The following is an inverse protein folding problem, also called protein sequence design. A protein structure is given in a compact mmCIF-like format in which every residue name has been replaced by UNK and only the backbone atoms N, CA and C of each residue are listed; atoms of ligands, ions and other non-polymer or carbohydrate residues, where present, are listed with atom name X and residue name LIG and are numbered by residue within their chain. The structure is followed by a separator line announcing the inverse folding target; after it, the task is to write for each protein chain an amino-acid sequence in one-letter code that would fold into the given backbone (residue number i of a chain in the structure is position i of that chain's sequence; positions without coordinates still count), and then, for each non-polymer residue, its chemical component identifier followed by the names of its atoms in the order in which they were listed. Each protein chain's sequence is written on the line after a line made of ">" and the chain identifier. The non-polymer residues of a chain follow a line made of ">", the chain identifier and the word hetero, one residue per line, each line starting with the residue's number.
data_IF_872896556585
#
_entry.id   IF_872896556585
#
_cell.length_a   1.000
_cell.length_b   1.000
_cell.length_c   1.000
_cell.angle_alpha   90.00
_cell.angle_beta   90.00
_cell.angle_gamma   90.00
#
_symmetry.space_group_name_H-M   'P 1'
#
loop_
_entity.id
_entity.type
_entity.pdbx_description
1 polymer ?
#
# COMPACT_ATOMS: atom_id res chain seq x y z
N UNK A 1 -37.05 36.43 45.38
CA UNK A 1 -38.58 35.84 44.94
C UNK A 1 -39.34 36.61 43.97
N UNK A 2 -39.07 35.73 42.43
CA UNK A 2 -38.68 36.12 41.00
C UNK A 2 -37.03 36.88 41.21
N UNK A 3 -36.18 36.01 41.84
CA UNK A 3 -34.81 36.48 41.48
C UNK A 3 -34.48 36.92 39.67
N UNK A 4 -35.26 38.29 39.36
CA UNK A 4 -34.78 38.89 38.30
C UNK A 4 -33.77 38.82 38.24
N UNK A 5 -33.39 37.94 37.15
CA UNK A 5 -31.83 38.34 36.85
C UNK A 5 -31.23 39.39 35.81
N UNK A 6 -29.96 39.83 36.50
CA UNK A 6 -29.80 41.60 35.93
C UNK A 6 -29.79 41.43 34.14
N UNK A 7 -30.09 42.77 34.02
CA UNK A 7 -30.13 43.08 32.86
C UNK A 7 -29.14 42.94 31.78
N UNK A 8 -29.11 41.89 31.06
CA UNK A 8 -27.74 41.48 30.41
C UNK A 8 -27.77 42.34 29.18
N UNK A 9 -28.58 42.26 28.29
CA UNK A 9 -28.96 43.03 27.21
C UNK A 9 -28.05 43.77 26.57
N UNK A 10 -27.12 45.01 27.29
CA UNK A 10 -26.33 45.89 26.68
C UNK A 10 -25.16 44.82 26.53
N UNK A 11 -24.53 43.52 27.05
CA UNK A 11 -23.38 43.38 26.71
C UNK A 11 -23.42 41.52 25.45
N UNK A 12 -24.62 40.93 26.34
CA UNK A 12 -25.28 39.63 26.17
C UNK A 12 -26.10 39.64 24.59
N UNK A 13 -26.17 39.13 24.12
CA UNK A 13 -27.61 38.58 23.32
C UNK A 13 -28.30 37.55 24.37
N UNK A 14 -29.95 38.32 24.40
CA UNK A 14 -30.98 37.57 25.33
C UNK A 14 -31.66 36.57 24.94
N UNK A 15 -31.65 36.26 23.53
CA UNK A 15 -31.71 35.01 22.79
C UNK A 15 -30.75 33.83 22.78
N UNK A 16 -29.77 34.27 22.97
CA UNK A 16 -28.59 33.34 22.86
C UNK A 16 -28.16 32.69 24.50
N UNK A 17 -28.59 33.30 25.19
CA UNK A 17 -28.30 33.64 26.66
C UNK A 17 -28.13 31.92 27.36
N UNK A 18 -26.85 31.79 27.87
CA UNK A 18 -26.51 30.68 28.37
C UNK A 18 -25.90 30.88 29.98
N UNK A 19 -26.33 30.25 31.01
CA UNK A 19 -25.99 30.38 32.12
C UNK A 19 -26.30 29.13 33.36
N UNK A 20 -25.23 29.25 33.99
CA UNK A 20 -24.95 28.39 35.36
C UNK A 20 -24.57 28.50 36.70
N UNK A 21 -25.03 28.26 37.80
CA UNK A 21 -24.05 28.54 39.06
C UNK A 21 -23.47 27.57 38.67
N UNK A 22 -21.67 28.14 39.31
CA UNK A 22 -20.83 27.15 39.12
C UNK A 22 -19.78 27.29 40.79
N UNK A 23 -18.77 26.50 40.68
CA UNK A 23 -18.15 26.70 41.54
C UNK A 23 -18.65 26.26 43.09
N UNK A 24 -19.76 25.24 43.07
CA UNK A 24 -20.77 24.70 44.07
C UNK A 24 -21.26 25.87 44.42
N UNK A 25 -21.72 26.91 43.66
CA UNK A 25 -22.89 28.01 44.10
C UNK A 25 -22.58 29.13 44.74
N UNK A 26 -21.13 28.97 44.04
CA UNK A 26 -20.16 30.28 44.54
C UNK A 26 -20.35 31.18 43.83
N UNK A 27 -20.66 31.02 42.57
CA UNK A 27 -20.52 31.95 41.46
C UNK A 27 -21.46 31.29 40.26
N UNK A 28 -21.90 32.83 39.86
CA UNK A 28 -23.20 32.63 38.22
C UNK A 28 -22.29 33.16 37.38
N UNK A 29 -22.29 32.17 36.07
CA UNK A 29 -21.86 32.58 34.55
C UNK A 29 -22.82 32.63 33.57
N UNK A 30 -22.65 33.75 33.13
CA UNK A 30 -23.45 34.27 32.06
C UNK A 30 -22.45 34.53 30.48
N UNK A 31 -23.18 34.19 29.50
CA UNK A 31 -22.47 34.41 28.51
C UNK A 31 -23.58 34.11 27.16
N UNK A 32 -23.01 34.33 25.95
CA UNK A 32 -23.72 34.25 24.84
C UNK A 32 -23.02 32.89 23.61
N UNK A 33 -22.26 33.25 23.93
CA UNK A 33 -20.71 32.12 23.58
C UNK A 33 -20.84 32.82 21.85
N UNK A 34 -21.09 34.44 21.74
CA UNK A 34 -21.28 34.85 20.51
C UNK A 34 -19.61 35.86 20.38
N UNK A 35 -19.23 35.57 18.86
CA UNK A 35 -17.79 36.79 19.22
C UNK A 35 -18.75 38.19 18.65
N UNK A 36 -18.87 39.20 19.31
CA UNK A 36 -19.16 40.32 19.34
C UNK A 36 -18.33 41.37 17.96
N UNK A 37 -18.80 42.46 17.77
CA UNK A 37 -18.18 43.13 16.64
C UNK A 37 -16.87 43.48 17.04
N UNK A 38 -15.99 43.57 18.30
CA UNK A 38 -15.07 44.17 18.26
C UNK A 38 -14.31 42.61 18.46
N UNK A 39 -14.91 41.54 17.91
CA UNK A 39 -13.53 40.17 17.95
C UNK A 39 -13.71 39.54 19.29
N UNK A 40 -14.63 39.65 20.52
CA UNK A 40 -14.11 39.07 21.42
C UNK A 40 -15.59 38.36 22.19
N UNK A 41 -15.62 36.80 22.81
CA UNK A 41 -16.85 36.53 23.38
C UNK A 41 -16.73 37.12 25.30
N UNK A 42 -18.05 37.27 25.41
CA UNK A 42 -18.23 37.76 26.86
C UNK A 42 -18.62 36.79 27.55
N UNK A 43 -17.54 36.68 28.78
CA UNK A 43 -18.31 36.09 30.15
C UNK A 43 -19.02 37.54 31.31
N UNK A 44 -19.99 37.23 31.85
CA UNK A 44 -20.60 37.65 32.72
C UNK A 44 -20.32 36.47 34.29
N UNK A 45 -19.13 37.19 35.23
CA UNK A 45 -19.17 36.12 36.22
C UNK A 45 -19.41 36.97 37.76
N UNK A 46 -20.75 36.58 38.53
CA UNK A 46 -21.07 37.09 39.46
C UNK A 46 -20.79 36.21 40.94
N UNK A 47 -19.37 36.73 41.17
CA UNK A 47 -19.18 35.70 42.46
C UNK A 47 -19.63 36.26 43.70
N UNK A 48 -19.79 35.68 44.91
CA UNK A 48 -20.22 35.51 46.04
C UNK A 48 -18.91 35.56 46.97
N UNK A 49 -18.80 36.24 47.83
CA UNK A 49 -16.96 36.02 48.00
C UNK A 49 -16.28 34.68 48.69
N UNK A 50 -15.00 34.98 47.50
CA UNK A 50 -14.45 34.09 47.51
C UNK A 50 -12.87 34.50 47.76
N UNK A 51 -12.12 33.71 47.55
CA UNK A 51 -11.01 34.14 47.64
C UNK A 51 -10.03 34.19 46.64
N UNK A 52 -9.25 34.75 45.90
CA UNK A 52 -8.63 35.63 44.72
C UNK A 52 -7.89 34.43 44.12
N UNK A 53 -7.63 33.62 44.71
CA UNK A 53 -7.13 32.13 43.99
C UNK A 53 -8.39 31.44 43.45
N UNK A 54 -9.28 31.56 44.16
CA UNK A 54 -10.41 30.65 43.94
C UNK A 54 -11.15 31.32 42.40
N UNK A 55 -11.25 32.87 42.71
CA UNK A 55 -11.66 34.10 41.02
C UNK A 55 -11.04 33.49 40.17
N UNK A 56 -9.67 33.59 40.58
CA UNK A 56 -8.70 33.44 39.35
C UNK A 56 -8.96 32.31 38.56
N UNK A 57 -8.95 30.90 39.27
CA UNK A 57 -9.11 29.46 38.58
C UNK A 57 -10.01 29.75 38.04
N UNK A 58 -11.84 30.44 38.43
CA UNK A 58 -12.54 30.27 37.77
C UNK A 58 -12.79 30.72 36.06
N UNK A 59 -11.93 32.31 36.36
CA UNK A 59 -11.96 32.72 35.18
C UNK A 59 -10.97 32.32 34.27
N UNK A 60 -9.83 31.72 34.65
CA UNK A 60 -8.61 30.80 33.53
C UNK A 60 -9.80 29.49 33.05
N UNK A 61 -10.26 28.87 33.56
CA UNK A 61 -11.25 28.00 33.04
C UNK A 61 -12.56 28.76 32.00
N UNK A 62 -12.77 29.54 32.31
CA UNK A 62 -13.72 30.04 31.37
C UNK A 62 -12.80 30.35 29.97
N UNK A 63 -11.68 31.02 30.40
CA UNK A 63 -11.01 31.56 29.43
C UNK A 63 -10.71 30.16 28.44
N UNK A 64 -10.02 29.33 29.24
CA UNK A 64 -9.80 27.82 28.46
C UNK A 64 -10.79 27.68 27.78
N UNK A 65 -11.80 27.55 28.21
CA UNK A 65 -13.15 26.77 27.44
C UNK A 65 -13.27 27.20 26.08
N UNK A 66 -13.14 28.54 26.72
CA UNK A 66 -13.23 29.76 24.71
C UNK A 66 -12.26 29.15 23.71
N UNK A 67 -10.93 29.49 24.76
CA UNK A 67 -9.89 29.22 23.89
C UNK A 67 -9.94 27.76 23.47
N UNK A 68 -10.09 27.12 23.93
CA UNK A 68 -9.95 25.43 23.51
C UNK A 68 -11.33 25.24 22.42
N UNK A 69 -12.21 25.41 22.73
CA UNK A 69 -13.89 25.53 21.68
C UNK A 69 -13.33 26.21 20.56
N UNK A 70 -12.64 27.12 20.63
CA UNK A 70 -12.57 28.22 19.04
C UNK A 70 -11.23 27.72 18.04
N UNK A 71 -10.44 27.01 19.07
CA UNK A 71 -9.18 25.74 18.21
C UNK A 71 -9.39 25.01 17.82
N UNK A 72 -10.57 23.94 18.49
CA UNK A 72 -11.59 22.90 18.42
C UNK A 72 -11.79 23.32 16.66
N UNK A 73 -12.51 24.44 16.64
CA UNK A 73 -14.19 24.76 15.87
C UNK A 73 -13.12 25.28 14.33
N UNK A 74 -11.56 25.55 14.42
CA UNK A 74 -10.93 25.84 13.67
C UNK A 74 -10.74 24.32 12.43
N UNK A 75 -10.82 23.10 12.65
CA UNK A 75 -10.67 22.06 11.95
C UNK A 75 -11.82 22.01 11.56
N UNK A 76 -13.22 22.17 11.70
CA UNK A 76 -14.47 21.91 11.22
C UNK A 76 -14.65 22.18 9.43
N UNK A 77 -14.19 23.74 8.96
CA UNK A 77 -14.17 23.79 7.64
C UNK A 77 -12.67 22.66 6.79
N UNK A 78 -11.77 22.35 7.45
CA UNK A 78 -11.01 21.61 7.02
C UNK A 78 -11.90 20.50 6.48
N UNK A 79 -12.48 19.74 7.60
CA UNK A 79 -12.94 18.21 7.62
C UNK A 79 -14.39 18.48 6.24
N UNK A 80 -14.96 19.68 6.33
CA UNK A 80 -15.97 19.81 5.19
C UNK A 80 -15.58 20.20 3.90
N UNK A 81 -14.23 20.35 3.86
CA UNK A 81 -13.72 20.92 2.68
C UNK A 81 -13.42 18.92 1.98
N UNK A 82 -12.69 18.37 2.90
CA UNK A 82 -12.25 17.12 2.70
C UNK A 82 -12.91 16.11 2.02
N UNK A 83 -14.16 15.88 2.55
CA UNK A 83 -14.97 15.12 3.01
C UNK A 83 -15.00 14.65 1.22
N UNK A 84 -15.85 15.86 0.44
CA UNK A 84 -16.17 15.63 -0.86
C UNK A 84 -14.78 15.20 -2.04
N UNK A 85 -13.86 14.95 -1.27
CA UNK A 85 -12.51 15.22 -2.08
C UNK A 85 -12.08 13.26 -1.57
N UNK A 86 -12.45 12.60 -0.11
CA UNK A 86 -12.28 11.70 -0.36
C UNK A 86 -13.12 10.35 -0.54
N UNK A 87 -14.67 11.31 -1.17
CA UNK A 87 -15.53 10.52 -1.69
C UNK A 87 -14.70 10.02 -3.14
N UNK A 88 -14.07 11.04 -4.03
CA UNK A 88 -13.90 10.94 -5.52
C UNK A 88 -12.41 10.09 -5.08
N UNK A 89 -11.59 10.15 -3.99
CA UNK A 89 -10.74 9.36 -3.89
C UNK A 89 -11.24 7.60 -3.46
N UNK A 90 -12.23 7.25 -3.03
CA UNK A 90 -12.68 5.80 -2.48
C UNK A 90 -13.20 5.36 -4.13
N UNK A 91 -14.05 6.41 -4.66
CA UNK A 91 -14.50 6.07 -6.37
C UNK A 91 -13.14 5.37 -7.22
N UNK A 92 -12.17 6.40 -6.90
CA UNK A 92 -11.22 5.76 -7.72
C UNK A 92 -10.19 4.61 -7.45
N UNK A 93 -10.11 4.22 -5.98
CA UNK A 93 -9.71 3.46 -5.41
C UNK A 93 -11.17 1.81 -5.75
N UNK A 94 -12.12 2.21 -5.76
CA UNK A 94 -12.93 1.06 -6.75
C UNK A 94 -13.01 0.64 -7.56
N UNK A 95 -12.80 1.84 -9.03
CA UNK A 95 -12.39 1.88 -10.05
C UNK A 95 -11.35 1.20 -10.48
N UNK A 96 -10.28 1.25 -9.75
CA UNK A 96 -9.20 0.60 -9.74
C UNK A 96 -8.94 -0.98 -8.80
N UNK A 97 -9.99 -1.42 -8.22
CA UNK A 97 -10.12 -2.22 -7.52
C UNK A 97 -10.98 -3.28 -8.70
N UNK A 98 -11.87 -2.63 -9.68
CA UNK A 98 -12.82 -3.33 -10.22
C UNK A 98 -12.23 -3.87 -11.72
N UNK A 99 -11.29 -2.85 -11.99
CA UNK A 99 -9.97 -3.11 -13.09
C UNK A 99 -8.96 -4.15 -12.67
N UNK A 100 -8.52 -4.50 -12.17
CA UNK A 100 -7.84 -5.51 -10.85
C UNK A 100 -8.63 -7.28 -11.37
N UNK A 101 -9.96 -7.38 -10.63
CA UNK A 101 -10.83 -8.08 -10.87
C UNK A 101 -11.58 -8.14 -11.76
N UNK A 102 -11.19 -7.60 -12.93
CA UNK A 102 -11.91 -8.45 -14.87
C UNK A 102 -10.84 -9.11 -15.00
N UNK A 103 -10.61 -10.48 -15.31
CA UNK A 103 -10.41 -11.63 -15.89
C UNK A 103 -10.14 -12.22 -17.06
N UNK A 104 -9.96 -11.12 -18.21
CA UNK A 104 -10.72 -11.73 -19.43
C UNK A 104 -9.96 -11.43 -20.81
N UNK A 105 -8.69 -11.12 -20.17
CA UNK A 105 -7.52 -10.87 -21.56
C UNK A 105 -6.31 -12.10 -21.31
N UNK A 106 -6.05 -12.22 -22.61
CA UNK A 106 -4.98 -12.64 -23.12
C UNK A 106 -3.63 -11.95 -22.42
N UNK A 107 -2.83 -12.96 -22.09
CA UNK A 107 -1.47 -13.01 -21.19
C UNK A 107 -1.00 -11.39 -21.62
N UNK A 108 -0.69 -11.10 -22.84
CA UNK A 108 0.17 -10.07 -22.94
C UNK A 108 -0.45 -8.46 -22.77
N UNK A 109 -1.61 -9.05 -23.11
CA UNK A 109 -2.40 -7.20 -22.78
C UNK A 109 -2.91 -7.46 -21.15
N UNK A 110 -2.77 -8.50 -20.57
CA UNK A 110 -2.96 -8.17 -18.97
C UNK A 110 -1.96 -7.67 -18.69
N UNK A 111 -0.70 -8.11 -18.52
CA UNK A 111 0.33 -7.45 -18.45
C UNK A 111 0.82 -6.13 -18.68
N UNK A 112 0.72 -5.28 -19.54
CA UNK A 112 0.65 -3.89 -19.54
C UNK A 112 -1.02 -3.32 -19.16
N UNK A 113 -2.09 -3.66 -18.94
CA UNK A 113 -2.74 -3.43 -18.00
C UNK A 113 -2.56 -3.29 -16.61
N UNK A 114 -1.73 -4.04 -15.84
CA UNK A 114 -1.92 -4.08 -14.64
C UNK A 114 -0.67 -3.10 -14.43
N UNK A 115 0.27 -3.15 -15.14
CA UNK A 115 1.14 -1.71 -14.81
C UNK A 115 0.67 -0.54 -14.97
N UNK A 116 -0.55 0.02 -15.83
CA UNK A 116 -1.17 1.00 -15.56
C UNK A 116 -2.20 1.43 -14.88
N UNK A 117 -2.58 0.53 -14.56
CA UNK A 117 -3.24 0.20 -12.86
C UNK A 117 -2.74 0.63 -11.90
N UNK A 118 -1.20 -0.43 -11.61
CA UNK A 118 -0.33 -0.26 -10.37
C UNK A 118 0.18 1.61 -10.76
N UNK A 119 0.19 2.36 -12.21
CA UNK A 119 0.69 3.57 -11.63
C UNK A 119 -0.65 4.56 -11.16
N UNK A 120 -1.93 3.86 -11.89
CA UNK A 120 -3.04 4.55 -11.11
C UNK A 120 -3.25 4.99 -9.73
N UNK A 121 -2.54 3.48 -9.11
CA UNK A 121 -2.58 3.21 -7.58
C UNK A 121 -1.64 3.60 -6.82
N UNK A 122 -0.53 4.03 -7.49
CA UNK A 122 0.96 5.04 -6.65
C UNK A 122 0.47 5.86 -6.78
N UNK A 123 -0.30 6.98 -7.58
CA UNK A 123 -0.39 8.24 -7.95
C UNK A 123 -1.90 8.26 -6.66
N UNK A 124 -2.96 7.32 -6.70
CA UNK A 124 -4.03 7.65 -5.41
C UNK A 124 -2.81 7.32 -4.03
N UNK A 125 -2.44 6.48 -4.19
CA UNK A 125 -1.36 6.48 -2.94
C UNK A 125 -0.76 7.79 -2.62
N UNK A 126 0.21 8.49 -3.28
CA UNK A 126 0.64 9.54 -3.04
C UNK A 126 -0.03 10.48 -2.94
N UNK A 127 -1.40 10.65 -3.65
CA UNK A 127 -2.44 11.40 -3.53
C UNK A 127 -3.28 11.75 -2.21
N UNK A 128 -3.54 10.44 -1.21
CA UNK A 128 -3.66 10.05 -0.41
C UNK A 128 -3.42 10.11 0.94
N UNK A 129 -1.84 9.94 0.84
CA UNK A 129 -1.07 9.96 1.55
C UNK A 129 -0.76 11.32 2.07
N UNK A 130 -0.55 12.22 1.24
CA UNK A 130 -0.25 13.75 1.30
C UNK A 130 -1.23 14.47 2.09
N UNK A 131 -2.87 14.34 0.99
CA UNK A 131 -3.48 14.79 1.97
C UNK A 131 -3.67 14.25 3.85
N UNK A 132 -3.71 13.07 4.40
CA UNK A 132 -3.37 12.34 5.09
C UNK A 132 -1.95 13.34 5.93
N UNK A 133 -1.28 13.40 5.56
CA UNK A 133 0.17 14.44 6.07
C UNK A 133 -0.28 15.65 6.58
N UNK A 134 -1.60 16.31 5.17
CA UNK A 134 -1.32 18.06 5.28
C UNK A 134 -2.64 18.04 6.82
N UNK A 135 -3.56 17.02 7.44
CA UNK A 135 -4.54 17.08 8.00
C UNK A 135 -4.49 16.29 9.22
N UNK A 136 -3.75 15.47 9.41
CA UNK A 136 -3.92 14.16 10.51
C UNK A 136 -3.85 15.01 11.61
N UNK A 137 -2.65 16.10 11.96
CA UNK A 137 -2.34 16.47 13.03
C UNK A 137 -3.45 17.68 13.75
N UNK A 138 -4.36 18.36 12.66
CA UNK A 138 -4.89 19.14 13.19
C UNK A 138 -6.38 18.20 13.31
N UNK A 139 -6.52 17.45 13.07
CA UNK A 139 -7.80 16.10 13.67
C UNK A 139 -7.39 15.66 14.91
N UNK A 140 -6.32 15.14 14.83
CA UNK A 140 -6.00 14.84 16.56
C UNK A 140 -6.04 15.87 17.34
N UNK A 141 -5.31 17.32 16.79
CA UNK A 141 -5.36 18.20 18.00
C UNK A 141 -6.53 18.93 18.24
N UNK A 142 -7.80 19.07 17.50
CA UNK A 142 -9.04 19.54 17.84
C UNK A 142 -9.92 18.58 18.64
N UNK A 143 -9.30 16.93 18.46
CA UNK A 143 -10.03 16.32 19.40
C UNK A 143 -9.11 16.42 20.73
N UNK A 144 -8.03 16.32 21.25
CA UNK A 144 -7.62 17.04 22.22
C UNK A 144 -8.10 18.26 22.74
N UNK A 145 -8.46 19.03 22.10
CA UNK A 145 -8.58 20.21 22.46
C UNK A 145 -10.52 20.26 22.85
N UNK A 146 -11.23 19.18 22.15
CA UNK A 146 -12.55 19.04 22.69
C UNK A 146 -12.51 18.45 24.05
N UNK A 147 -11.47 17.38 24.07
CA UNK A 147 -11.29 16.88 25.94
C UNK A 147 -11.46 17.59 26.67
N UNK A 148 -10.28 18.54 26.23
CA UNK A 148 -9.76 19.46 27.32
C UNK A 148 -11.37 20.50 27.63
N UNK A 149 -12.04 21.07 26.90
CA UNK A 149 -13.41 22.21 26.75
C UNK A 149 -13.73 20.86 28.10
N UNK A 150 -14.15 19.66 27.80
CA UNK A 150 -15.28 19.00 28.40
C UNK A 150 -14.51 18.61 29.92
N UNK A 151 -13.45 18.47 30.05
CA UNK A 151 -12.76 18.41 31.32
C UNK A 151 -13.10 20.16 32.07
N UNK A 152 -12.96 20.97 31.40
CA UNK A 152 -12.87 22.57 31.88
C UNK A 152 -14.51 22.35 32.64
N UNK A 153 -15.41 22.31 31.85
CA UNK A 153 -16.68 22.53 31.70
C UNK A 153 -17.13 21.29 33.17
N UNK A 154 -16.60 20.03 33.21
CA UNK A 154 -16.88 19.18 34.00
C UNK A 154 -16.10 19.92 35.37
N UNK A 155 -14.84 20.86 35.29
CA UNK A 155 -14.45 21.22 36.50
C UNK A 155 -15.08 22.55 37.17
N UNK A 156 -16.17 23.30 36.15
CA UNK A 156 -16.63 24.23 36.81
C UNK A 156 -17.96 23.68 37.53
N UNK A 157 -18.47 22.24 37.97
CA UNK A 157 -19.69 22.29 38.83
C UNK A 157 -20.52 22.67 38.56
N UNK A 158 -21.12 22.59 37.22
CA UNK A 158 -22.22 23.55 36.88
C UNK A 158 -23.71 22.82 37.47
N UNK A 159 -24.62 23.70 37.38
CA UNK A 159 -25.77 23.63 38.06
C UNK A 159 -26.90 24.57 37.17
N UNK A 160 -28.06 24.57 36.56
CA UNK A 160 -28.96 24.94 36.22
C UNK A 160 -29.54 26.29 36.66
N UNK A 161 -29.34 27.35 36.18
CA UNK A 161 -30.60 28.34 36.33
C UNK A 161 -31.38 27.79 36.02
N UNK A 162 -32.98 28.13 36.48
CA UNK A 162 -34.38 28.08 35.99
C UNK A 162 -34.50 29.08 34.82
N UNK A 163 -34.78 28.60 33.69
CA UNK A 163 -35.22 29.21 32.75
C UNK A 163 -33.76 28.84 31.53
N UNK A 164 -32.45 28.74 31.91
CA UNK A 164 -31.15 28.65 31.13
C UNK A 164 -30.46 27.53 30.96
N UNK A 165 -30.08 27.49 29.86
CA UNK A 165 -29.41 25.90 29.35
C UNK A 165 -27.66 26.61 30.42
N UNK A 166 -27.07 25.12 30.54
CA UNK A 166 -25.68 25.60 30.97
C UNK A 166 -24.84 25.36 29.89
N UNK A 167 -23.56 26.05 30.45
CA UNK A 167 -22.24 26.01 29.18
C UNK A 167 -22.02 24.86 28.36
N UNK A 168 -21.99 23.84 29.41
CA UNK A 168 -22.21 22.71 28.84
C UNK A 168 -23.11 22.10 28.22
N UNK A 169 -24.47 22.24 28.27
CA UNK A 169 -25.12 21.66 27.47
C UNK A 169 -25.27 22.24 25.87
N UNK A 170 -25.11 23.39 26.27
CA UNK A 170 -24.96 24.21 24.68
C UNK A 170 -23.83 23.45 24.05
N UNK A 171 -22.70 23.39 24.57
CA UNK A 171 -21.71 23.10 23.98
C UNK A 171 -21.58 21.48 23.34
N UNK A 172 -22.36 20.75 24.12
CA UNK A 172 -22.91 19.23 23.79
C UNK A 172 -23.61 19.63 22.43
N UNK A 173 -24.65 20.39 22.80
CA UNK A 173 -25.34 20.74 21.12
C UNK A 173 -24.76 21.55 19.99
N UNK A 174 -23.68 22.33 20.41
CA UNK A 174 -23.50 23.09 19.08
C UNK A 174 -21.91 22.69 18.79
N UNK A 175 -20.90 22.26 19.95
CA UNK A 175 -19.62 21.98 19.32
C UNK A 175 -19.21 20.38 19.12
N UNK A 176 -20.10 19.13 19.86
CA UNK A 176 -19.91 18.15 20.04
C UNK A 176 -20.36 17.47 18.00
N UNK A 177 -21.49 18.25 17.70
CA UNK A 177 -22.28 18.04 16.10
C UNK A 177 -20.78 18.38 15.12
N UNK A 178 -20.38 19.20 15.37
CA UNK A 178 -18.98 19.79 14.74
C UNK A 178 -17.77 18.68 15.06
N UNK A 179 -17.17 18.18 16.22
CA UNK A 179 -16.31 16.95 16.77
C UNK A 179 -16.68 15.91 16.03
N UNK A 180 -18.07 15.47 16.25
CA UNK A 180 -18.00 14.77 15.60
C UNK A 180 -18.36 14.93 13.95
N UNK A 181 -18.23 15.33 13.20
CA UNK A 181 -18.02 15.90 11.54
C UNK A 181 -16.38 15.75 11.36
N UNK A 182 -15.71 16.21 12.54
CA UNK A 182 -14.02 15.95 12.65
C UNK A 182 -13.41 14.71 12.79
N UNK A 183 -14.20 13.94 13.52
CA UNK A 183 -13.64 12.69 14.18
C UNK A 183 -14.15 11.50 12.74
N UNK A 184 -15.39 11.82 12.78
CA UNK A 184 -15.68 10.87 10.98
C UNK A 184 -14.79 11.12 9.55
N UNK A 185 -14.54 12.75 9.18
CA UNK A 185 -13.60 12.66 8.11
C UNK A 185 -12.36 11.99 8.62
N UNK A 186 -11.38 12.11 10.00
CA UNK A 186 -10.62 11.71 10.08
C UNK A 186 -10.45 9.87 9.92
N UNK A 187 -11.34 9.59 10.65
CA UNK A 187 -11.44 7.78 10.56
C UNK A 187 -11.64 7.42 9.08
N UNK A 188 -12.66 8.21 8.37
CA UNK A 188 -12.17 7.76 6.68
C UNK A 188 -11.27 7.96 5.91
N UNK A 189 -10.46 8.80 6.25
CA UNK A 189 -9.64 9.07 6.05
C UNK A 189 -8.17 8.11 5.84
N UNK A 190 -8.02 7.80 7.35
CA UNK A 190 -7.24 6.45 7.94
C UNK A 190 -7.96 4.82 7.03
N UNK A 191 -9.01 5.07 6.99
CA UNK A 191 -9.99 4.14 6.50
C UNK A 191 -9.95 3.87 5.05
N UNK A 192 -9.41 4.96 4.02
CA UNK A 192 -9.02 4.98 2.51
C UNK A 192 -7.12 4.84 2.35
N UNK A 193 -6.42 5.47 3.24
CA UNK A 193 -5.04 5.22 3.42
C UNK A 193 -4.43 3.49 3.55
N UNK A 194 -5.12 2.96 4.50
CA UNK A 194 -5.34 1.77 4.46
C UNK A 194 -5.71 0.59 3.74
N UNK A 195 -6.78 0.97 3.19
CA UNK A 195 -7.29 0.15 1.60
C UNK A 195 -6.38 0.49 0.73
N UNK A 196 -5.97 1.97 0.40
CA UNK A 196 -4.87 1.72 -0.51
C UNK A 196 -3.87 1.02 -0.42
N UNK A 197 -3.33 1.16 0.52
CA UNK A 197 -2.25 0.48 0.61
C UNK A 197 -2.24 -1.05 1.05
N UNK A 198 -3.58 -1.60 1.28
CA UNK A 198 -3.65 -2.76 0.86
C UNK A 198 -3.74 -3.32 -0.36
N UNK A 199 -4.60 -2.69 -1.52
CA UNK A 199 -4.53 -2.88 -2.55
C UNK A 199 -3.13 -2.65 -3.40
N UNK A 200 -2.63 -1.61 -3.39
CA UNK A 200 -1.06 -1.68 -3.96
C UNK A 200 -0.10 -3.26 -3.79
N UNK A 201 -0.12 -3.35 -2.29
CA UNK A 201 0.48 -4.64 -1.84
C UNK A 201 -0.48 -6.10 -2.49
N UNK A 202 -1.32 -6.16 -2.90
CA UNK A 202 -1.91 -7.34 -3.66
C UNK A 202 -1.55 -7.08 -5.13
N UNK A 203 -1.78 -5.95 -5.58
CA UNK A 203 -1.59 -5.75 -7.49
C UNK A 203 0.26 -6.29 -7.37
N UNK A 204 1.07 -5.25 -6.60
CA UNK A 204 2.31 -5.86 -6.70
C UNK A 204 2.51 -6.96 -6.53
N UNK A 205 1.89 -7.95 -5.86
CA UNK A 205 2.12 -9.46 -5.07
C UNK A 205 1.49 -10.46 -6.82
N UNK A 206 0.35 -10.05 -7.27
CA UNK A 206 0.25 -10.63 -8.93
C UNK A 206 0.92 -9.95 -10.04
N UNK A 207 1.59 -9.14 -9.85
CA UNK A 207 2.57 -8.76 -10.68
C UNK A 207 3.54 -9.25 -11.01
N UNK A 208 4.30 -9.68 -9.48
CA UNK A 208 5.76 -10.28 -9.38
C UNK A 208 5.36 -11.85 -9.42
N UNK A 209 4.03 -12.43 -9.26
CA UNK A 209 3.74 -13.74 -9.50
C UNK A 209 3.85 -14.21 -11.05
N UNK A 210 3.11 -12.87 -11.89
CA UNK A 210 2.45 -13.00 -12.99
C UNK A 210 4.61 -12.96 -13.91
N UNK A 211 5.03 -12.17 -13.27
CA UNK A 211 6.55 -12.23 -13.92
C UNK A 211 7.01 -13.24 -13.92
N UNK A 212 7.13 -13.98 -12.57
CA UNK A 212 7.79 -15.35 -12.10
C UNK A 212 7.20 -16.57 -13.23
N UNK A 213 6.03 -16.28 -13.62
CA UNK A 213 5.30 -17.61 -14.07
C UNK A 213 5.82 -17.27 -15.58
N UNK A 214 6.27 -16.03 -16.30
CA UNK A 214 6.38 -15.59 -17.70
C UNK A 214 8.16 -16.33 -17.69
N UNK A 215 8.78 -15.55 -16.31
CA UNK A 215 10.17 -16.08 -16.75
C UNK A 215 9.92 -17.87 -16.65
N UNK A 216 9.52 -18.18 -15.38
CA UNK A 216 9.04 -20.05 -15.73
C UNK A 216 9.10 -20.84 -17.17
N UNK A 217 8.20 -19.77 -18.18
CA UNK A 217 7.80 -20.47 -19.31
C UNK A 217 9.09 -20.03 -20.24
N UNK A 218 9.49 -18.58 -20.22
CA UNK A 218 10.53 -18.59 -21.24
C UNK A 218 11.70 -19.69 -20.46
N UNK A 219 12.05 -19.94 -19.90
CA UNK A 219 13.27 -20.94 -19.01
C UNK A 219 12.99 -22.36 -19.64
N UNK A 220 11.18 -23.18 -19.80
CA UNK A 220 11.06 -24.05 -20.27
C UNK A 220 11.03 -24.36 -21.61
N UNK A 221 10.93 -22.79 -22.08
CA UNK A 221 10.61 -22.73 -23.91
C UNK A 221 12.52 -23.12 -24.23
N UNK A 222 13.04 -22.55 -23.62
CA UNK A 222 14.65 -22.45 -23.74
C UNK A 222 15.46 -23.96 -23.66
N UNK A 223 14.95 -24.63 -22.44
CA UNK A 223 15.42 -25.61 -22.51
C UNK A 223 15.13 -27.10 -23.41
N UNK A 224 13.89 -26.60 -23.87
CA UNK A 224 13.31 -27.76 -25.33
C UNK A 224 13.87 -27.08 -26.66
N UNK A 225 14.01 -25.69 -26.68
CA UNK A 225 15.12 -25.60 -27.64
C UNK A 225 16.30 -26.13 -27.48
N UNK A 226 17.17 -25.94 -26.51
CA UNK A 226 18.57 -26.61 -26.19
C UNK A 226 18.45 -28.22 -26.43
N UNK A 227 17.62 -28.90 -25.77
CA UNK A 227 17.23 -30.26 -26.06
C UNK A 227 17.29 -30.41 -27.71
N UNK A 228 16.37 -30.03 -28.13
CA UNK A 228 15.81 -30.44 -29.33
C UNK A 228 17.64 -29.85 -30.10
N UNK A 229 18.39 -28.88 -30.12
CA UNK A 229 19.85 -28.70 -30.60
C UNK A 229 20.67 -29.85 -30.34
N UNK A 230 20.37 -30.56 -29.22
CA UNK A 230 21.48 -31.66 -28.67
C UNK A 230 21.03 -32.46 -29.63
N UNK A 231 19.86 -32.87 -29.74
CA UNK A 231 19.39 -34.01 -30.48
C UNK A 231 19.77 -33.80 -31.68
N UNK A 232 19.37 -33.16 -32.40
CA UNK A 232 19.80 -32.54 -33.77
C UNK A 232 21.96 -32.96 -33.75
N UNK A 233 22.19 -32.34 -33.04
CA UNK A 233 24.02 -32.63 -32.95
C UNK A 233 24.27 -33.53 -33.08
N UNK A 234 23.75 -34.49 -32.21
CA UNK A 234 23.88 -35.96 -31.68
C UNK A 234 23.78 -36.48 -33.06
N UNK A 235 22.73 -36.17 -33.82
CA UNK A 235 22.11 -37.00 -35.22
C UNK A 235 23.26 -36.85 -36.45
N UNK A 236 23.68 -35.81 -35.91
CA UNK A 236 25.30 -35.07 -37.08
C UNK A 236 26.22 -35.61 -36.99
N UNK A 237 26.27 -35.82 -35.14
CA UNK A 237 27.97 -36.56 -34.60
C UNK A 237 27.67 -38.15 -35.38
N UNK A 238 26.42 -38.75 -35.36
CA UNK A 238 26.22 -40.21 -35.30
C UNK A 238 26.57 -40.39 -37.65
N UNK A 239 25.82 -39.57 -37.96
CA UNK A 239 25.99 -39.50 -39.68
C UNK A 239 27.51 -39.16 -39.49
N UNK A 240 28.54 -38.24 -39.33
CA UNK A 240 30.07 -38.29 -39.55
C UNK A 240 30.56 -39.20 -39.13
N UNK A 241 30.59 -39.99 -37.98
CA UNK A 241 31.02 -40.98 -37.33
C UNK A 241 30.72 -42.19 -39.12
N UNK A 242 29.85 -42.43 -39.56
CA UNK A 242 29.34 -43.36 -40.64
C UNK A 242 30.24 -43.16 -41.55
N UNK A 243 30.11 -41.72 -42.27
CA UNK A 243 31.16 -41.29 -43.45
C UNK A 243 32.70 -41.50 -43.15
N UNK A 244 33.27 -41.06 -41.93
CA UNK A 244 34.83 -41.41 -41.48
C UNK A 244 35.18 -42.76 -41.56
N UNK A 245 33.98 -43.38 -41.48
CA UNK A 245 34.25 -44.89 -40.88
C UNK A 245 34.15 -45.53 -42.85
N UNK A 246 32.86 -45.28 -43.70
CA UNK A 246 33.78 -45.58 -44.59
C UNK A 246 34.69 -44.78 -45.53
N UNK A 247 35.15 -43.46 -45.82
CA UNK A 247 36.52 -43.12 -46.06
C UNK A 247 37.64 -44.32 -45.77
N UNK A 248 37.74 -44.09 -43.94
CA UNK A 248 38.97 -44.79 -43.43
C UNK A 248 39.01 -46.44 -43.84
N UNK A 249 37.96 -47.27 -44.36
CA UNK A 249 38.05 -48.56 -44.66
C UNK A 249 38.14 -48.80 -46.16
N UNK A 250 37.57 -47.47 -46.94
CA UNK A 250 38.28 -47.52 -48.39
C UNK A 250 39.76 -47.28 -48.84
N UNK A 251 40.14 -46.42 -47.71
CA UNK A 251 41.83 -45.73 -47.31
C UNK A 251 42.36 -46.88 -47.36
N UNK A 252 42.21 -47.76 -46.27
CA UNK A 252 42.57 -49.03 -45.73
C UNK A 252 43.18 -49.75 -47.18
N UNK A 253 42.13 -50.22 -47.78
CA UNK A 253 41.70 -51.09 -48.92
C UNK A 253 42.53 -50.22 -50.28
N UNK A 254 42.33 -49.19 -50.48
CA UNK A 254 43.86 -48.60 -51.48
C UNK A 254 45.40 -49.04 -50.53
N UNK A 255 45.49 -48.76 -49.32
CA UNK A 255 46.72 -49.24 -49.11
C UNK A 255 47.19 -50.69 -49.65
N UNK A 256 46.56 -51.39 -49.51
CA UNK A 256 46.35 -53.10 -49.85
C UNK A 256 46.42 -53.01 -51.16
N UNK A 257 46.29 -52.87 -52.00
CA UNK A 257 46.49 -52.52 -53.35
C UNK A 257 47.78 -52.20 -53.60
N UNK A 258 47.79 -51.11 -53.10
CA UNK A 258 49.32 -50.34 -53.51
C UNK A 258 50.74 -51.37 -52.82
N UNK A 259 50.25 -51.66 -51.69
CA UNK A 259 51.18 -52.85 -50.87
C UNK A 259 51.67 -54.19 -51.68
N UNK A 260 50.68 -54.36 -52.79
CA UNK A 260 50.47 -55.77 -53.66
C UNK A 260 51.95 -56.42 -54.09
N UNK A 261 52.67 -55.43 -54.36
CA UNK A 261 54.41 -55.32 -55.15
C UNK A 261 55.40 -56.19 -54.36
N UNK A 262 54.82 -56.17 -52.76
CA UNK A 262 55.67 -56.32 -52.00
C UNK A 262 55.69 -57.45 -50.97
N UNK A 263 54.48 -57.85 -51.23
CA UNK A 263 53.85 -59.13 -49.89
C UNK A 263 53.57 -60.14 -50.94
N UNK A 264 53.80 -61.07 -51.38
CA UNK A 264 52.96 -61.90 -52.09
C UNK A 264 51.97 -62.97 -51.42
N UNK A 265 50.94 -62.14 -51.34
CA UNK A 265 49.73 -62.66 -50.64
C UNK A 265 48.28 -63.13 -51.66
N UNK A 266 47.80 -63.67 -51.79
CA UNK A 266 46.43 -63.82 -52.69
C UNK A 266 45.60 -62.54 -52.61
N UNK A 267 45.22 -61.58 -52.99
CA UNK A 267 44.35 -60.14 -52.79
C UNK A 267 43.17 -60.65 -52.38
N UNK A 268 42.28 -61.57 -52.90
CA UNK A 268 40.85 -61.61 -52.28
C UNK A 268 40.77 -62.25 -51.00
N UNK A 269 41.76 -62.77 -50.36
CA UNK A 269 41.21 -63.69 -48.95
C UNK A 269 41.84 -62.44 -47.87
N UNK A 270 42.80 -61.32 -48.36
CA UNK A 270 43.09 -60.47 -47.27
C UNK A 270 42.26 -59.16 -47.45
N UNK A 271 41.60 -59.17 -48.76
CA UNK A 271 40.45 -58.72 -48.42
C UNK A 271 39.28 -58.14 -47.89
N UNK A 272 38.90 -59.83 -47.57
CA UNK A 272 37.44 -59.72 -46.76
C UNK A 272 38.22 -59.65 -45.07
N UNK A 273 39.54 -59.98 -44.47
CA UNK A 273 39.71 -60.19 -43.95
C UNK A 273 39.99 -58.77 -42.74
N UNK A 274 40.97 -58.16 -43.74
CA UNK A 274 40.73 -56.59 -43.49
C UNK A 274 39.52 -55.46 -43.26
N UNK A 275 38.53 -55.67 -43.59
CA UNK A 275 37.22 -55.46 -43.49
C UNK A 275 36.92 -55.20 -42.29
N UNK A 276 36.99 -56.66 -41.59
CA UNK A 276 36.28 -57.55 -40.56
C UNK A 276 36.80 -56.63 -39.22
N UNK A 277 38.44 -56.58 -39.55
CA UNK A 277 39.34 -56.09 -38.68
C UNK A 277 39.15 -54.50 -38.30
N UNK A 278 39.10 -53.75 -39.25
CA UNK A 278 38.60 -52.75 -39.54
C UNK A 278 37.22 -52.10 -38.89
N UNK A 279 36.21 -52.88 -38.92
CA UNK A 279 34.93 -52.88 -38.80
C UNK A 279 34.92 -53.04 -36.94
N UNK A 280 35.89 -53.81 -36.94
CA UNK A 280 35.98 -53.96 -35.29
C UNK A 280 37.12 -52.58 -34.46
N UNK A 281 37.65 -52.23 -35.48
CA UNK A 281 39.17 -51.19 -35.02
C UNK A 281 37.93 -50.12 -34.77
N UNK A 282 36.90 -49.72 -35.91
CA UNK A 282 36.31 -47.97 -35.54
C UNK A 282 35.34 -48.44 -34.34
N UNK A 283 34.53 -49.89 -34.63
CA UNK A 283 33.16 -49.86 -33.29
C UNK A 283 33.88 -49.28 -32.05
N UNK A 284 35.32 -50.43 -31.64
CA UNK A 284 35.87 -50.10 -30.82
C UNK A 284 36.80 -49.02 -30.06
N UNK A 285 36.92 -48.31 -31.02
CA UNK A 285 37.86 -46.45 -31.14
C UNK A 285 36.45 -45.74 -30.32
N UNK A 286 34.88 -45.39 -31.49
CA UNK A 286 33.84 -45.48 -30.69
C UNK A 286 33.35 -45.68 -29.57
N UNK A 287 33.75 -46.81 -29.46
CA UNK A 287 32.71 -47.48 -27.86
C UNK A 287 33.68 -46.66 -26.52
N UNK A 288 34.81 -46.46 -26.69
CA UNK A 288 35.86 -46.13 -26.15
C UNK A 288 36.08 -44.48 -25.89
N UNK A 289 35.38 -43.84 -27.31
CA UNK A 289 35.46 -42.59 -26.96
C UNK A 289 34.04 -42.10 -26.01
N UNK A 290 32.85 -42.84 -26.39
CA UNK A 290 31.88 -42.47 -25.69
C UNK A 290 32.13 -42.87 -24.53
N UNK A 291 32.82 -43.49 -23.92
CA UNK A 291 32.60 -44.38 -22.16
C UNK A 291 33.92 -43.43 -21.80
N UNK A 292 34.56 -42.59 -22.74
CA UNK A 292 35.52 -41.59 -21.83
C UNK A 292 34.70 -40.17 -21.45
N UNK A 293 33.49 -39.91 -22.68
CA UNK A 293 32.71 -38.58 -22.44
C UNK A 293 31.34 -38.84 -21.70
N UNK A 294 31.20 -40.05 -21.48
CA UNK A 294 30.35 -40.24 -20.34
C UNK A 294 31.17 -40.26 -18.80
N UNK A 295 31.68 -40.47 -18.49
CA UNK A 295 32.99 -40.60 -16.95
C UNK A 295 33.62 -39.31 -16.69
N UNK A 296 33.60 -38.27 -18.18
CA UNK A 296 33.70 -36.95 -17.99
C UNK A 296 32.57 -35.97 -17.58
N UNK A 297 31.40 -36.44 -17.96
CA UNK A 297 29.93 -35.93 -17.41
C UNK A 297 29.31 -36.17 -15.86
N UNK A 298 30.03 -37.41 -15.49
CA UNK A 298 29.77 -37.37 -13.91
C UNK A 298 30.40 -36.76 -13.28
N UNK A 299 31.32 -36.37 -13.37
CA UNK A 299 32.64 -35.84 -12.51
C UNK A 299 32.45 -34.37 -12.09
N UNK A 300 31.28 -33.73 -12.72
CA UNK A 300 30.61 -32.32 -12.87
C UNK A 300 29.76 -31.99 -11.99
#
# INVERSE_FOLDING_TARGET
>A
GCDDLPDFSAVLDADALVGADVADGHAQVFTDLRIAPDGFTRFIVLSKPMSARRRGRLVQRLLEIETYRLLSLLTLPVARELTPRLNLYEQDLMSIMDAIGRNDATDDAEAQRDHKTLDRLTQLASTVEGVYAASHGRFTAANAYYDLVNRRVADLHEKQIFGLQTIGQFLERRLAPAMQTCAWAARRQQALSERVARCSNLLRTRVEVAMQQQNRSLLASMNRRQYLQLRLQQTVEGLSVAAITYYMASLVGHLFEAAEPWLHIKPKLAEGISIRIIALLVWFALRRMHHRLERASENR
#
